data_IF_105575538769
#
_entry.id   IF_105575538769
#
_cell.length_a   1.000
_cell.length_b   1.000
_cell.length_c   1.000
_cell.angle_alpha   90.00
_cell.angle_beta   90.00
_cell.angle_gamma   90.00
#
_symmetry.space_group_name_H-M   'P 1'
#
loop_
_entity.id
_entity.type
_entity.pdbx_description
1 polymer ?
#
# COMPACT_ATOMS: atom_id res chain seq x y z
N UNK A 1 -31.19 -14.60 -54.09
CA UNK A 1 -32.11 -15.21 -52.96
C UNK A 1 -31.09 -16.20 -52.18
N UNK A 2 -31.13 -15.47 -50.33
CA UNK A 2 -29.91 -15.71 -49.99
C UNK A 2 -30.31 -16.78 -48.90
N UNK A 3 -29.00 -17.37 -48.96
CA UNK A 3 -28.57 -18.65 -47.94
C UNK A 3 -28.50 -18.67 -46.91
N UNK A 4 -29.74 -19.51 -46.10
CA UNK A 4 -29.28 -19.30 -44.66
C UNK A 4 -28.13 -19.81 -43.98
N UNK A 5 -27.68 -18.92 -43.15
CA UNK A 5 -26.60 -19.72 -42.14
C UNK A 5 -27.11 -19.59 -40.59
N UNK A 6 -26.90 -21.09 -40.44
CA UNK A 6 -27.45 -20.76 -38.76
C UNK A 6 -26.63 -21.42 -37.85
N UNK A 7 -25.94 -21.21 -36.57
CA UNK A 7 -25.16 -21.14 -35.67
C UNK A 7 -23.45 -20.99 -35.76
N UNK A 8 -22.90 -20.53 -34.82
CA UNK A 8 -23.21 -20.74 -33.52
C UNK A 8 -22.60 -19.50 -33.03
N UNK A 9 -23.26 -19.67 -31.86
CA UNK A 9 -22.61 -18.78 -30.67
C UNK A 9 -21.83 -19.26 -29.75
N UNK A 10 -20.69 -18.64 -29.74
CA UNK A 10 -19.64 -19.41 -28.76
C UNK A 10 -19.25 -17.79 -28.48
N UNK A 11 -19.89 -17.19 -27.61
CA UNK A 11 -19.48 -15.75 -26.65
C UNK A 11 -18.01 -16.14 -25.76
N UNK A 12 -16.89 -16.50 -26.26
CA UNK A 12 -15.30 -16.74 -25.56
C UNK A 12 -15.21 -15.64 -25.21
N UNK A 13 -15.64 -15.30 -23.33
CA UNK A 13 -15.33 -14.56 -22.93
C UNK A 13 -13.38 -14.93 -22.11
N UNK A 14 -12.84 -14.21 -23.38
CA UNK A 14 -10.50 -14.34 -23.05
C UNK A 14 -10.53 -13.37 -21.84
N UNK A 15 -10.88 -12.94 -20.58
CA UNK A 15 -10.27 -12.23 -20.06
C UNK A 15 -9.00 -12.26 -20.17
N UNK A 16 -8.64 -11.66 -21.03
CA UNK A 16 -7.14 -10.99 -21.09
C UNK A 16 -6.61 -10.69 -19.72
N UNK A 17 -6.07 -11.83 -19.40
CA UNK A 17 -5.24 -11.11 -17.74
C UNK A 17 -3.72 -10.68 -18.71
N UNK A 18 -4.17 -9.24 -17.66
CA UNK A 18 -3.16 -8.50 -18.37
C UNK A 18 -2.35 -8.88 -17.40
N UNK A 19 -1.19 -9.70 -17.53
CA UNK A 19 0.16 -9.90 -16.86
C UNK A 19 0.90 -8.36 -16.51
N UNK A 20 0.34 -7.57 -15.44
CA UNK A 20 1.36 -6.84 -15.07
C UNK A 20 2.48 -7.57 -14.57
N UNK A 21 3.33 -7.27 -16.04
CA UNK A 21 4.73 -7.55 -15.48
C UNK A 21 5.44 -6.78 -14.05
N UNK A 22 5.21 -7.13 -13.40
CA UNK A 22 6.02 -6.79 -11.85
C UNK A 22 7.19 -6.89 -12.75
N UNK A 23 8.29 -5.80 -12.16
CA UNK A 23 9.71 -5.92 -12.82
C UNK A 23 10.24 -7.19 -11.43
N UNK A 24 11.06 -7.49 -11.54
CA UNK A 24 12.05 -8.28 -10.76
C UNK A 24 11.84 -8.04 -9.81
N UNK A 25 11.77 -8.57 -8.14
CA UNK A 25 11.98 -7.89 -7.02
C UNK A 25 13.46 -7.57 -6.64
N UNK A 26 13.96 -5.98 -6.59
CA UNK A 26 14.52 -5.98 -6.31
C UNK A 26 15.03 -5.96 -4.61
N UNK A 27 15.75 -7.49 -4.62
CA UNK A 27 15.82 -8.17 -3.45
C UNK A 27 17.51 -7.21 -2.58
N UNK A 28 18.34 -6.56 -3.12
CA UNK A 28 19.07 -6.59 -3.18
C UNK A 28 19.04 -5.05 -2.56
N UNK A 29 19.40 -4.53 -1.48
CA UNK A 29 19.57 -2.73 -0.81
C UNK A 29 19.92 -1.63 -2.09
N UNK A 30 19.35 -1.13 -1.89
CA UNK A 30 19.49 -0.49 -3.85
C UNK A 30 21.09 0.89 -3.42
N UNK A 31 21.70 0.47 -4.70
CA UNK A 31 23.40 1.30 -4.70
C UNK A 31 23.25 2.30 -3.98
N UNK A 32 22.19 3.16 -4.43
CA UNK A 32 22.20 4.69 -3.84
C UNK A 32 22.04 5.02 -2.36
N UNK A 33 22.04 3.94 -1.59
CA UNK A 33 21.74 4.02 -0.51
C UNK A 33 22.65 4.59 0.33
N UNK A 34 22.75 5.82 1.33
CA UNK A 34 21.39 5.80 1.57
C UNK A 34 20.62 7.24 1.46
N UNK A 35 21.28 7.56 0.13
CA UNK A 35 20.65 8.60 -1.12
C UNK A 35 19.24 7.84 -1.65
N UNK A 36 18.48 7.45 -0.96
CA UNK A 36 17.05 7.19 -1.69
C UNK A 36 16.20 7.93 -1.85
N UNK A 37 14.96 8.08 -2.00
CA UNK A 37 14.05 9.08 -1.70
C UNK A 37 13.75 9.63 -0.78
N UNK A 38 13.62 10.90 -0.74
CA UNK A 38 13.04 11.43 1.02
C UNK A 38 11.55 11.07 1.51
N UNK A 39 11.83 10.43 2.74
CA UNK A 39 10.00 9.76 3.54
C UNK A 39 8.80 11.06 3.51
N UNK A 40 7.89 10.81 2.75
CA UNK A 40 6.52 11.31 2.51
C UNK A 40 6.26 11.83 4.23
N UNK A 41 6.67 10.98 5.07
CA UNK A 41 6.02 11.72 6.32
C UNK A 41 7.50 11.81 7.05
N UNK A 42 7.17 12.67 8.38
CA UNK A 42 8.04 13.08 10.07
C UNK A 42 7.49 12.70 11.17
N UNK A 43 8.43 12.56 11.28
CA UNK A 43 7.82 12.17 13.29
C UNK A 43 7.25 13.18 13.80
N UNK A 44 6.29 12.73 14.29
CA UNK A 44 5.25 13.69 14.92
C UNK A 44 4.08 13.88 14.05
N UNK A 45 3.96 13.15 12.36
CA UNK A 45 2.76 13.24 11.61
C UNK A 45 2.00 12.29 12.16
N UNK A 46 0.80 13.20 12.11
CA UNK A 46 -0.72 11.86 12.38
C UNK A 46 -0.84 11.02 11.18
N UNK A 47 -0.97 9.58 11.21
CA UNK A 47 -0.92 9.00 10.21
C UNK A 47 -2.33 8.08 10.50
N UNK A 48 -2.72 7.38 8.98
CA UNK A 48 -3.87 6.67 9.21
C UNK A 48 -3.54 5.39 8.08
N UNK A 49 -4.39 4.29 8.46
CA UNK A 49 -3.94 3.29 7.43
C UNK A 49 -5.24 4.03 5.80
N UNK A 50 -4.73 3.17 5.08
CA UNK A 50 -6.15 3.73 3.77
C UNK A 50 -7.35 3.16 3.85
N UNK A 51 -6.98 1.83 4.10
CA UNK A 51 -7.89 0.46 3.86
C UNK A 51 -9.51 1.18 4.32
N UNK A 52 -10.64 1.41 3.61
CA UNK A 52 -12.16 1.39 3.64
C UNK A 52 -12.78 1.83 4.71
N UNK A 53 -12.83 2.91 4.60
CA UNK A 53 -13.36 3.96 5.47
C UNK A 53 -12.81 4.86 6.46
N UNK A 54 -13.57 5.56 7.05
CA UNK A 54 -13.67 6.72 7.98
C UNK A 54 -12.98 5.74 9.57
N UNK A 55 -13.02 3.93 9.74
CA UNK A 55 -12.63 3.81 10.85
C UNK A 55 -11.31 2.74 11.01
N UNK A 56 -10.86 3.22 10.21
CA UNK A 56 -9.05 2.62 10.22
C UNK A 56 -8.54 3.30 11.40
N UNK A 57 -7.26 2.25 11.92
CA UNK A 57 -6.23 3.00 12.79
C UNK A 57 -5.81 4.12 12.46
N UNK A 58 -5.73 4.66 13.96
CA UNK A 58 -4.35 5.66 13.38
C UNK A 58 -3.66 5.92 14.34
N UNK A 59 -2.58 6.67 14.17
CA UNK A 59 -1.51 7.34 15.61
C UNK A 59 -0.57 8.42 14.96
N UNK A 60 0.73 8.80 15.91
CA UNK A 60 1.69 9.62 15.19
C UNK A 60 3.16 8.52 15.23
N UNK A 61 3.45 8.89 13.89
CA UNK A 61 4.52 8.61 13.59
C UNK A 61 6.04 8.63 14.45
N UNK A 62 6.32 8.15 15.16
CA UNK A 62 7.83 7.69 16.22
C UNK A 62 9.09 7.30 16.23
N UNK A 63 8.83 6.82 14.20
CA UNK A 63 9.96 6.24 13.92
C UNK A 63 9.72 6.20 12.34
N UNK A 64 10.58 5.99 11.83
CA UNK A 64 11.06 5.65 10.24
C UNK A 64 12.19 4.90 9.68
N UNK A 65 12.26 3.83 8.99
CA UNK A 65 13.60 3.13 8.39
C UNK A 65 12.65 2.69 6.69
N UNK A 66 13.93 2.31 6.19
CA UNK A 66 13.85 2.64 4.60
C UNK A 66 14.02 0.48 4.64
N UNK A 67 12.98 -0.12 4.06
CA UNK A 67 13.10 -1.78 4.22
C UNK A 67 12.65 -2.36 3.00
N UNK A 68 12.82 -3.29 2.35
CA UNK A 68 12.10 -4.11 1.37
C UNK A 68 10.57 -4.71 1.80
N UNK A 69 9.84 -3.94 1.12
CA UNK A 69 8.31 -3.99 0.94
C UNK A 69 7.72 -5.11 -0.23
N UNK A 70 7.35 -6.25 0.67
CA UNK A 70 6.98 -7.95 0.01
C UNK A 70 6.17 -7.59 -1.46
N UNK A 71 5.04 -6.80 -0.92
CA UNK A 71 3.89 -6.50 -1.63
C UNK A 71 4.32 -5.58 -2.65
N UNK A 72 5.04 -4.71 -2.97
CA UNK A 72 5.80 -3.84 -3.83
C UNK A 72 7.02 -4.76 -4.42
N UNK A 73 7.68 -5.51 -4.17
CA UNK A 73 8.80 -6.30 -4.54
C UNK A 73 9.53 -5.43 -5.12
N UNK A 74 9.90 -4.50 -3.85
CA UNK A 74 11.12 -3.18 -4.00
C UNK A 74 11.21 -2.33 -2.56
N UNK A 75 12.12 -1.47 -2.18
CA UNK A 75 12.39 -1.06 -1.47
C UNK A 75 11.46 0.33 -0.76
N UNK A 76 10.98 0.85 0.14
CA UNK A 76 10.68 1.60 0.25
C UNK A 76 10.61 2.13 1.85
N UNK A 77 9.99 3.45 2.54
CA UNK A 77 10.07 3.98 3.70
C UNK A 77 9.03 2.81 4.43
N UNK A 78 9.08 2.66 5.89
CA UNK A 78 8.20 1.95 6.45
C UNK A 78 8.52 2.92 7.84
N UNK A 79 7.14 2.97 8.65
CA UNK A 79 6.91 4.16 9.26
C UNK A 79 6.47 3.00 10.79
N UNK A 80 7.17 3.34 12.02
CA UNK A 80 6.41 2.99 13.37
C UNK A 80 5.59 3.83 13.86
N UNK A 81 4.40 3.45 14.27
CA UNK A 81 3.10 4.48 14.74
C UNK A 81 2.80 3.85 15.96
N UNK A 82 3.08 5.11 16.90
CA UNK A 82 2.43 4.85 17.97
C UNK A 82 0.87 4.98 18.02
N UNK A 83 0.21 3.93 18.39
CA UNK A 83 -1.70 3.69 17.87
C UNK A 83 -1.96 4.45 18.99
N UNK A 84 -3.26 5.79 18.74
CA UNK A 84 -3.82 6.29 19.33
C UNK A 84 -4.88 5.67 20.02
N UNK A 85 -5.39 5.54 21.27
CA UNK A 85 -6.13 4.95 22.25
C UNK A 85 -7.34 4.43 21.82
N UNK A 86 -7.95 5.35 21.13
CA UNK A 86 -9.30 4.93 20.25
C UNK A 86 -9.32 3.96 19.04
N UNK A 87 -7.92 4.22 18.54
CA UNK A 87 -7.37 3.00 17.89
C UNK A 87 -8.17 1.87 18.00
N UNK A 88 -9.05 -0.08 16.97
CA UNK A 88 -9.16 -0.42 17.18
C UNK A 88 -8.00 -2.03 17.59
N UNK A 89 -6.98 -1.60 17.03
CA UNK A 89 -5.65 -2.64 17.51
C UNK A 89 -5.39 -1.89 18.58
N UNK A 90 -5.21 -0.42 19.26
CA UNK A 90 -4.89 0.07 20.35
C UNK A 90 -5.24 -1.60 21.91
N UNK A 91 -6.04 -1.88 21.51
CA UNK A 91 -6.59 -2.55 23.18
C UNK A 91 -5.29 -3.84 22.59
N UNK A 92 -4.54 -4.39 21.42
CA UNK A 92 -3.62 -5.58 21.71
C UNK A 92 -1.90 -4.74 21.62
N UNK A 93 -2.08 -4.07 21.17
CA UNK A 93 -0.39 -3.55 20.62
C UNK A 93 -0.64 -2.07 20.78
N UNK A 94 0.35 -1.56 21.52
CA UNK A 94 0.75 0.57 21.47
C UNK A 94 1.40 0.93 20.40
N UNK A 95 1.84 0.17 19.30
CA UNK A 95 2.67 0.36 18.16
C UNK A 95 2.61 -0.53 17.45
N UNK A 96 2.35 0.03 15.73
CA UNK A 96 2.36 -0.59 14.72
C UNK A 96 3.26 -0.24 13.49
N UNK A 97 3.71 -1.26 12.75
CA UNK A 97 4.39 -0.76 11.76
C UNK A 97 3.76 -0.26 10.40
N UNK A 98 3.92 0.46 9.18
CA UNK A 98 3.25 0.35 7.78
C UNK A 98 3.96 0.85 6.86
N UNK A 99 3.56 0.72 5.50
CA UNK A 99 4.56 1.05 4.59
C UNK A 99 4.02 2.47 4.36
N UNK A 100 5.10 3.21 3.53
CA UNK A 100 4.16 4.57 3.12
C UNK A 100 3.51 4.76 2.31
N UNK A 101 3.14 3.80 1.20
CA UNK A 101 1.92 3.48 0.69
C UNK A 101 0.53 3.00 1.10
N UNK A 102 0.86 2.59 2.09
CA UNK A 102 -0.54 1.79 3.26
C UNK A 102 -1.45 3.41 3.89
N UNK A 103 -0.14 4.96 4.00
CA UNK A 103 -0.38 5.47 4.70
C UNK A 103 -0.97 6.92 4.44
N UNK A 104 -2.25 7.74 5.07
CA UNK A 104 -2.26 8.84 4.63
C UNK A 104 -2.59 9.73 5.93
N UNK A 105 -1.64 11.16 5.79
CA UNK A 105 -1.88 12.07 6.55
C UNK A 105 -3.47 12.12 7.33
N UNK A 106 -3.99 12.29 8.76
CA UNK A 106 -5.33 12.54 9.39
C UNK A 106 -5.35 14.19 9.27
N UNK A 107 -5.82 14.71 8.26
CA UNK A 107 -6.27 15.89 8.14
C UNK A 107 -6.99 16.65 9.64
N UNK A 108 -6.38 17.49 10.07
CA UNK A 108 -7.24 18.22 11.26
C UNK A 108 -7.89 19.24 10.70
N UNK A 109 -9.42 18.73 10.52
CA UNK A 109 -10.56 19.58 10.65
C UNK A 109 -10.52 20.80 11.10
N UNK A 110 -10.22 22.20 10.70
CA UNK A 110 -9.96 23.18 11.56
C UNK A 110 -10.59 23.89 11.28
#
# INVERSE_FOLDING_TARGET
>A
MPKNNRLSYQRGYQQALVHRAFPPPSIDLPTNFPNVGTPRYSDGDKLRWIHEGDKTDWGVAIGRFYSFAPHRGDWTWCYLIWLDKLSKSAAITVADIAWEDDLVRVEEVK
#
